data_IF_356731148365
#
_entry.id   IF_356731148365
#
_cell.length_a   1.000
_cell.length_b   1.000
_cell.length_c   1.000
_cell.angle_alpha   90.00
_cell.angle_beta   90.00
_cell.angle_gamma   90.00
#
_symmetry.space_group_name_H-M   'P 1'
#
loop_
_entity.id
_entity.type
_entity.pdbx_description
1 polymer ?
#
# COMPACT_ATOMS: atom_id res chain seq x y z
N UNK A 1 30.81 2.12 -2.55
CA UNK A 1 30.17 0.48 -2.72
C UNK A 1 30.65 -0.09 -1.52
N UNK A 2 29.45 -1.22 -0.84
CA UNK A 2 29.56 -2.04 0.22
C UNK A 2 30.27 -3.14 -0.47
N UNK A 3 30.96 -4.05 0.32
CA UNK A 3 31.35 -5.27 -0.20
C UNK A 3 30.10 -6.63 -0.36
N UNK A 4 29.98 -7.86 -0.92
CA UNK A 4 29.30 -8.79 -0.67
C UNK A 4 28.90 -9.11 0.71
N UNK A 5 30.18 -9.34 1.31
CA UNK A 5 30.01 -10.01 2.94
C UNK A 5 29.26 -8.54 4.17
N UNK A 6 29.48 -7.06 3.39
CA UNK A 6 28.91 -6.38 4.30
C UNK A 6 27.82 -6.34 4.14
N UNK A 7 26.68 -6.59 2.71
CA UNK A 7 25.25 -6.62 2.95
C UNK A 7 24.90 -7.76 3.67
N UNK A 8 25.53 -9.37 3.63
CA UNK A 8 24.73 -10.27 3.74
C UNK A 8 25.18 -9.86 5.53
N UNK A 9 26.36 -9.36 5.99
CA UNK A 9 26.28 -9.13 7.52
C UNK A 9 25.21 -8.12 7.99
N UNK A 10 24.76 -6.73 7.23
CA UNK A 10 23.69 -6.39 7.73
C UNK A 10 22.01 -7.04 7.33
N UNK A 11 22.06 -7.54 6.45
CA UNK A 11 20.76 -8.52 6.15
C UNK A 11 20.65 -9.46 7.02
N UNK A 12 21.64 -9.95 8.04
CA UNK A 12 21.64 -11.11 9.01
C UNK A 12 21.35 -10.16 10.38
N UNK A 13 22.16 -9.03 10.49
CA UNK A 13 21.86 -8.18 12.04
C UNK A 13 20.37 -7.57 11.33
N UNK A 14 19.79 -7.19 10.44
CA UNK A 14 18.32 -6.49 10.22
C UNK A 14 17.24 -7.66 10.35
N UNK A 15 17.63 -9.24 10.05
CA UNK A 15 16.64 -10.25 10.40
C UNK A 15 17.28 -10.29 11.79
N UNK A 16 17.94 -10.30 12.44
CA UNK A 16 18.42 -10.91 13.72
C UNK A 16 17.77 -9.82 14.55
N UNK A 17 17.72 -8.42 14.58
CA UNK A 17 17.03 -7.45 14.93
C UNK A 17 15.81 -7.62 14.95
N UNK A 18 15.15 -8.17 13.77
CA UNK A 18 13.36 -8.33 14.12
C UNK A 18 13.07 -9.61 14.72
N UNK A 19 14.02 -10.67 14.86
CA UNK A 19 13.38 -11.52 15.01
C UNK A 19 13.91 -11.57 16.99
N UNK A 20 14.41 -10.68 17.47
CA UNK A 20 14.73 -10.31 18.95
C UNK A 20 13.74 -8.56 19.09
N UNK A 21 13.34 -8.28 18.34
CA UNK A 21 12.38 -7.48 18.17
C UNK A 21 13.37 -6.17 19.05
N UNK A 22 14.24 -6.31 18.38
CA UNK A 22 15.29 -5.04 18.40
C UNK A 22 14.85 -3.62 17.41
N UNK A 23 14.44 -3.89 16.30
CA UNK A 23 14.03 -3.20 15.53
C UNK A 23 12.72 -2.65 15.76
N UNK A 24 12.70 -1.30 15.86
CA UNK A 24 11.37 -0.50 16.30
C UNK A 24 10.52 -0.66 14.74
N UNK A 25 9.15 -1.66 15.17
CA UNK A 25 8.34 -1.86 13.82
C UNK A 25 7.84 -0.33 13.78
N UNK A 26 6.83 0.07 12.66
CA UNK A 26 6.41 1.33 12.63
C UNK A 26 4.86 0.40 13.58
N UNK A 27 3.85 1.83 13.85
CA UNK A 27 2.73 1.31 14.68
C UNK A 27 1.71 1.72 14.02
N UNK A 28 0.51 1.45 14.01
CA UNK A 28 -0.44 2.09 13.38
C UNK A 28 -1.13 2.73 13.77
N UNK A 29 -1.68 3.89 13.33
CA UNK A 29 -2.42 5.19 14.22
C UNK A 29 -3.73 4.79 14.50
N UNK A 30 -3.82 5.31 15.60
CA UNK A 30 -5.00 4.70 16.94
C UNK A 30 -6.46 5.24 16.09
N UNK A 31 -6.50 5.74 15.51
CA UNK A 31 -7.75 5.83 14.50
C UNK A 31 -7.81 5.03 13.48
N UNK A 32 -7.00 4.42 12.81
CA UNK A 32 -6.81 3.64 11.72
C UNK A 32 -7.59 2.03 12.79
N UNK A 33 -6.30 1.61 13.72
CA UNK A 33 -6.96 0.94 14.33
C UNK A 33 -8.29 0.84 15.18
N UNK A 34 -8.91 1.39 15.63
CA UNK A 34 -10.26 1.88 16.04
C UNK A 34 -11.12 1.51 14.78
N UNK A 35 -11.06 2.30 13.77
CA UNK A 35 -12.41 2.27 12.77
C UNK A 35 -12.19 0.86 12.42
N UNK A 36 -10.75 0.13 11.84
CA UNK A 36 -10.99 -1.28 11.51
C UNK A 36 -11.72 -2.02 12.56
N UNK A 37 -10.94 -2.18 14.00
CA UNK A 37 -11.97 -2.78 15.21
C UNK A 37 -13.38 -2.56 14.94
N UNK A 38 -13.65 -1.20 14.52
CA UNK A 38 -15.22 -1.28 15.16
C UNK A 38 -15.96 -1.99 13.69
N UNK A 39 -15.46 -1.41 12.54
CA UNK A 39 -16.33 -2.22 11.53
C UNK A 39 -15.68 -3.43 11.40
N UNK A 40 -15.34 -4.36 11.70
CA UNK A 40 -15.50 -5.76 11.69
C UNK A 40 -16.28 -6.48 13.64
N UNK A 41 -16.99 -5.37 14.09
CA UNK A 41 -17.92 -5.86 14.97
C UNK A 41 -19.37 -5.78 13.85
N UNK A 42 -19.93 -6.99 14.40
CA UNK A 42 -21.44 -6.71 13.13
C UNK A 42 -22.77 -5.40 13.84
N UNK A 43 -22.40 -5.23 15.20
CA UNK A 43 -23.06 -4.32 15.35
C UNK A 43 -22.62 -3.02 15.13
N UNK A 44 -21.57 -2.36 14.63
CA UNK A 44 -21.14 -1.12 14.13
C UNK A 44 -22.00 -0.18 12.96
N UNK A 45 -22.10 0.89 13.22
CA UNK A 45 -23.33 1.80 12.68
C UNK A 45 -22.18 2.99 12.52
N UNK A 46 -22.92 3.50 11.36
CA UNK A 46 -22.03 4.88 10.24
C UNK A 46 -22.06 6.61 11.46
N UNK A 47 -22.81 6.31 12.82
CA UNK A 47 -22.21 7.13 13.50
C UNK A 47 -21.38 7.04 14.53
N UNK A 48 -20.88 5.63 14.79
CA UNK A 48 -20.29 5.46 15.54
C UNK A 48 -18.61 5.67 14.99
N UNK A 49 -18.70 4.95 13.38
CA UNK A 49 -17.22 5.37 12.59
C UNK A 49 -17.06 6.97 12.48
N UNK A 50 -18.29 7.63 12.62
CA UNK A 50 -17.97 9.19 12.02
C UNK A 50 -17.51 9.83 13.60
N UNK A 51 -17.83 9.46 14.64
CA UNK A 51 -17.62 9.65 16.11
C UNK A 51 -15.65 9.74 16.43
N UNK A 52 -15.66 8.29 15.88
CA UNK A 52 -13.83 8.31 15.91
C UNK A 52 -13.17 8.76 15.08
N UNK A 53 -13.70 8.72 13.63
CA UNK A 53 -12.49 9.98 12.72
C UNK A 53 -12.76 11.23 12.61
N UNK A 54 -13.97 11.60 13.74
CA UNK A 54 -14.16 12.81 13.82
C UNK A 54 -13.72 13.45 15.14
N UNK A 55 -12.77 12.61 15.59
CA UNK A 55 -11.56 12.98 16.84
C UNK A 55 -10.61 14.07 15.95
N UNK A 56 -9.70 12.95 14.67
CA UNK A 56 -9.17 13.81 13.63
C UNK A 56 -9.37 14.41 12.72
N UNK A 57 -9.06 15.64 12.86
CA UNK A 57 -9.87 17.06 11.79
C UNK A 57 -8.99 17.17 10.64
N UNK A 58 -7.78 16.45 10.74
CA UNK A 58 -7.04 16.28 9.41
C UNK A 58 -7.96 15.02 8.07
N UNK A 59 -7.80 13.66 8.97
CA UNK A 59 -8.47 12.71 8.77
C UNK A 59 -10.10 12.76 7.65
N UNK A 60 -10.61 13.48 9.03
CA UNK A 60 -11.92 14.08 8.98
C UNK A 60 -12.07 15.13 7.80
N UNK A 61 -11.14 15.96 7.20
CA UNK A 61 -11.51 17.31 6.40
C UNK A 61 -10.79 16.01 4.85
N UNK A 62 -10.15 15.14 5.11
CA UNK A 62 -9.94 14.21 3.94
C UNK A 62 -10.85 13.11 3.23
N UNK A 63 -11.62 12.71 4.47
CA UNK A 63 -12.26 11.77 3.91
C UNK A 63 -13.55 13.01 3.43
N UNK A 64 -13.71 13.98 3.96
CA UNK A 64 -14.91 14.44 3.20
C UNK A 64 -14.72 14.91 1.77
N UNK A 65 -13.05 15.21 1.52
CA UNK A 65 -13.00 15.77 0.47
C UNK A 65 -12.72 14.32 -0.66
N UNK A 66 -12.40 13.21 -0.27
CA UNK A 66 -12.90 11.92 -0.82
C UNK A 66 -14.10 11.39 -1.20
N UNK A 67 -15.35 11.85 -0.13
CA UNK A 67 -16.67 11.53 -0.58
C UNK A 67 -16.74 12.73 -1.47
N UNK A 68 -16.64 13.87 -1.72
CA UNK A 68 -17.14 14.67 -2.64
C UNK A 68 -16.31 14.83 -3.99
N UNK A 69 -14.93 13.57 -4.02
CA UNK A 69 -14.10 13.80 -4.96
C UNK A 69 -15.52 13.50 -5.85
N UNK A 70 -14.95 13.56 -7.55
CA UNK A 70 -15.94 13.15 -8.93
C UNK A 70 -16.06 11.28 -8.53
N UNK A 71 -14.93 10.57 -8.30
CA UNK A 71 -14.99 8.96 -8.13
C UNK A 71 -16.02 8.67 -7.02
N UNK A 72 -16.62 9.62 -6.12
CA UNK A 72 -17.71 8.84 -5.36
C UNK A 72 -18.59 10.16 -4.55
N UNK A 73 -18.43 11.21 -5.59
CA UNK A 73 -19.68 12.39 -5.10
C UNK A 73 -20.99 11.63 -5.69
N UNK A 74 -22.11 12.06 -4.94
CA UNK A 74 -23.47 12.06 -4.65
C UNK A 74 -24.24 12.95 -5.53
N UNK A 75 -25.22 13.13 -6.29
CA UNK A 75 -25.82 14.52 -6.58
C UNK A 75 -26.03 15.49 -5.78
N UNK A 76 -25.42 15.84 -4.39
CA UNK A 76 -25.63 16.42 -3.93
C UNK A 76 -24.50 16.38 -3.00
N UNK A 77 -23.76 18.01 -2.92
CA UNK A 77 -22.25 17.46 -1.67
C UNK A 77 -22.24 17.20 -0.28
N UNK A 78 -21.44 16.49 0.42
CA UNK A 78 -21.68 16.76 1.59
C UNK A 78 -21.04 17.51 2.53
N UNK A 79 -21.41 18.06 3.98
CA UNK A 79 -20.97 18.61 4.78
C UNK A 79 -20.42 18.36 5.94
N UNK A 80 -21.09 16.80 6.57
CA UNK A 80 -20.37 16.12 7.73
C UNK A 80 -20.32 14.65 7.41
N UNK A 81 -19.06 13.79 8.09
CA UNK A 81 -18.20 12.83 8.39
C UNK A 81 -19.55 11.72 8.09
N UNK A 82 -20.64 12.32 9.18
CA UNK A 82 -21.42 11.21 9.25
C UNK A 82 -22.53 11.14 7.87
N UNK A 83 -22.79 12.12 6.71
CA UNK A 83 -23.17 11.99 5.57
C UNK A 83 -22.07 10.83 4.48
N UNK A 84 -20.61 11.29 4.85
CA UNK A 84 -19.95 10.87 4.10
C UNK A 84 -19.69 9.24 4.56
N UNK A 85 -19.51 8.91 5.65
CA UNK A 85 -20.02 6.96 5.77
C UNK A 85 -21.43 6.90 5.69
N UNK A 86 -22.45 7.22 5.70
CA UNK A 86 -23.69 6.88 4.82
C UNK A 86 -23.16 6.64 3.57
N UNK A 87 -22.84 7.68 2.54
CA UNK A 87 -22.58 7.36 1.52
C UNK A 87 -22.13 6.30 1.14
N UNK A 88 -20.56 6.08 1.27
CA UNK A 88 -19.23 5.46 1.18
C UNK A 88 -19.64 3.83 1.91
N UNK A 89 -20.28 3.99 2.82
CA UNK A 89 -20.41 2.45 3.61
C UNK A 89 -19.07 2.21 4.19
N UNK A 90 -19.64 1.37 5.61
CA UNK A 90 -18.62 1.17 6.34
C UNK A 90 -17.27 0.44 6.10
N UNK A 91 -17.58 -0.22 4.86
CA UNK A 91 -16.17 -1.06 4.28
C UNK A 91 -15.16 -0.19 3.58
N UNK A 92 -16.12 0.80 2.74
CA UNK A 92 -14.95 1.79 2.03
C UNK A 92 -14.35 2.68 3.40
N UNK A 93 -15.60 3.33 4.10
CA UNK A 93 -14.80 4.28 5.22
C UNK A 93 -13.73 3.59 5.80
N UNK A 94 -13.07 2.08 6.20
CA UNK A 94 -12.69 1.61 6.75
C UNK A 94 -11.47 1.45 6.06
N UNK A 95 -11.28 1.11 4.79
CA UNK A 95 -10.24 0.85 3.98
C UNK A 95 -9.66 2.39 3.54
N UNK A 96 -10.85 3.43 3.30
CA UNK A 96 -9.96 4.84 3.39
C UNK A 96 -9.22 5.49 4.16
N UNK A 97 -9.69 5.58 5.81
CA UNK A 97 -9.13 5.82 6.90
C UNK A 97 -7.99 5.05 6.96
N UNK A 98 -8.17 3.97 7.33
CA UNK A 98 -6.71 2.86 7.07
C UNK A 98 -5.72 3.81 5.84
N UNK A 99 -6.14 4.01 4.87
CA UNK A 99 -5.49 4.19 3.56
C UNK A 99 -4.63 5.93 4.15
N UNK A 100 -5.60 6.86 4.49
CA UNK A 100 -5.20 8.06 4.61
C UNK A 100 -4.32 8.20 5.68
N UNK A 101 -4.73 7.28 7.14
CA UNK A 101 -3.63 7.65 8.30
C UNK A 101 -2.22 6.73 8.13
N UNK A 102 -2.15 5.71 6.68
CA UNK A 102 -0.86 5.49 7.08
C UNK A 102 0.29 6.48 6.22
N UNK A 103 -0.31 7.64 5.47
CA UNK A 103 0.72 8.89 5.26
C UNK A 103 1.35 9.05 6.83
N UNK A 104 0.71 8.56 7.98
CA UNK A 104 1.41 9.23 9.19
C UNK A 104 2.48 8.27 9.74
N UNK A 105 2.71 7.44 9.13
CA UNK A 105 3.66 6.39 9.25
C UNK A 105 4.92 6.73 8.55
N UNK A 106 5.18 7.61 7.64
CA UNK A 106 6.03 7.73 6.87
C UNK A 106 6.93 9.39 7.54
N UNK A 107 6.70 8.89 8.85
CA UNK A 107 7.76 10.53 9.68
C UNK A 107 8.92 9.94 9.81
N UNK A 108 10.02 10.75 9.10
CA UNK A 108 11.19 10.67 8.98
C UNK A 108 12.08 11.73 10.26
N UNK A 109 12.81 11.13 10.70
CA UNK A 109 13.71 11.84 11.51
C UNK A 109 14.92 13.04 11.20
N UNK A 110 15.33 12.31 9.86
CA UNK A 110 16.13 12.82 9.09
C UNK A 110 15.98 13.35 7.84
N UNK A 111 16.54 14.48 6.79
CA UNK A 111 16.19 14.86 5.80
C UNK A 111 16.60 13.74 4.88
N UNK A 112 17.34 13.14 4.57
CA UNK A 112 18.19 12.33 3.87
C UNK A 112 16.61 11.10 4.38
N UNK A 113 16.16 10.96 4.99
CA UNK A 113 15.63 9.30 5.44
C UNK A 113 14.19 10.06 5.09
N UNK A 114 13.50 11.18 4.76
CA UNK A 114 12.38 11.80 4.21
C UNK A 114 12.47 11.96 3.01
N UNK A 115 13.32 11.96 2.39
CA UNK A 115 13.52 11.86 1.01
C UNK A 115 13.69 10.06 0.11
N UNK A 116 13.85 9.55 1.14
CA UNK A 116 13.88 7.65 0.82
C UNK A 116 12.36 7.58 1.21
N UNK A 117 11.74 7.82 2.16
CA UNK A 117 10.05 7.76 2.63
C UNK A 117 9.38 7.93 1.40
N UNK A 118 9.40 9.48 1.23
CA UNK A 118 8.86 9.60 -0.23
C UNK A 118 8.90 9.19 -1.29
N UNK A 119 10.04 8.95 -1.90
CA UNK A 119 10.14 7.67 -2.78
C UNK A 119 9.22 6.31 -2.32
N UNK A 120 9.31 5.71 -1.40
CA UNK A 120 8.69 4.97 -0.86
C UNK A 120 7.30 4.92 -1.21
N UNK A 121 6.89 6.18 -0.44
CA UNK A 121 5.33 6.32 -0.54
C UNK A 121 4.56 6.70 -1.88
N UNK A 122 5.51 7.36 -2.81
CA UNK A 122 5.21 7.41 -4.03
C UNK A 122 4.76 6.52 -4.69
N UNK A 123 5.45 5.86 -4.92
CA UNK A 123 5.68 4.47 -5.34
C UNK A 123 4.54 3.38 -4.70
N UNK A 124 4.04 3.85 -3.48
CA UNK A 124 2.92 2.87 -2.94
C UNK A 124 1.79 3.16 -3.39
N UNK A 125 0.95 4.90 -3.51
CA UNK A 125 0.65 5.70 -3.71
C UNK A 125 0.22 4.72 -5.23
N UNK A 126 1.09 5.11 -5.62
CA UNK A 126 0.93 4.76 -7.85
C UNK A 126 0.28 3.20 -7.77
N UNK A 127 1.17 2.33 -6.85
CA UNK A 127 0.91 1.08 -7.29
C UNK A 127 -0.83 0.77 -6.17
N UNK A 128 -1.52 1.85 -5.06
CA UNK A 128 -2.99 1.63 -4.83
C UNK A 128 -3.43 1.68 -5.69
N UNK A 129 -3.25 3.15 -6.66
CA UNK A 129 -4.01 3.59 -7.59
C UNK A 129 -4.74 2.34 -8.93
N UNK A 130 -3.47 1.80 -9.03
CA UNK A 130 -3.34 0.93 -9.79
C UNK A 130 -4.33 -0.01 -9.50
N UNK A 131 -3.88 -0.89 -8.04
CA UNK A 131 -4.60 -2.15 -7.80
C UNK A 131 -6.36 -1.53 -7.64
N UNK A 132 -6.43 -0.32 -7.14
CA UNK A 132 -8.33 -0.01 -7.16
C UNK A 132 -8.49 -0.36 -8.57
N UNK A 133 -7.98 0.52 -9.74
CA UNK A 133 -8.58 0.53 -10.63
C UNK A 133 -8.44 -1.00 -11.75
N UNK A 134 -7.27 -1.83 -11.17
CA UNK A 134 -7.77 -3.11 -11.45
C UNK A 134 -8.66 -4.09 -11.07
N UNK A 135 -8.83 -3.88 -9.35
CA UNK A 135 -9.59 -4.34 -8.85
C UNK A 135 -11.23 -4.10 -9.19
N UNK A 136 -11.62 -2.78 -10.09
CA UNK A 136 -12.85 -2.71 -10.57
C UNK A 136 -13.10 -3.27 -11.54
N UNK A 137 -12.33 -4.02 -12.55
CA UNK A 137 -12.61 -5.29 -13.74
C UNK A 137 -12.66 -6.34 -12.71
N UNK A 138 -12.80 -6.87 -11.62
CA UNK A 138 -12.95 -8.43 -10.78
C UNK A 138 -13.81 -8.43 -9.52
N UNK A 139 -15.02 -8.92 -9.92
CA UNK A 139 -16.57 -8.57 -8.75
C UNK A 139 -16.17 -9.07 -7.63
N UNK A 140 -15.08 -10.11 -7.34
CA UNK A 140 -14.65 -10.73 -5.79
C UNK A 140 -13.92 -10.17 -4.98
N UNK A 141 -13.59 -8.84 -5.67
CA UNK A 141 -12.76 -7.74 -4.67
C UNK A 141 -13.35 -6.83 -4.48
N UNK A 142 -12.85 -5.77 -2.96
CA UNK A 142 -13.35 -4.08 -3.16
C UNK A 142 -12.39 -3.42 -2.98
N UNK A 143 -12.56 -2.51 -4.35
CA UNK A 143 -11.51 -1.74 -4.76
C UNK A 143 -10.94 -1.54 -3.93
N UNK A 144 -11.36 -0.63 -2.92
CA UNK A 144 -10.94 0.10 -1.72
C UNK A 144 -9.44 -0.68 -0.66
N UNK A 145 -10.43 -1.90 -0.72
CA UNK A 145 -9.33 -2.83 -0.19
C UNK A 145 -8.34 -3.08 -0.79
N UNK A 146 -8.09 -3.26 -2.16
CA UNK A 146 -6.95 -3.61 -3.05
C UNK A 146 -6.21 -2.40 -3.30
N UNK A 147 -7.08 -1.01 -3.09
CA UNK A 147 -6.15 -0.09 -2.79
C UNK A 147 -5.01 0.11 -1.27
N UNK A 148 -5.82 -0.36 -0.55
CA UNK A 148 -4.98 -0.53 0.50
C UNK A 148 -3.73 -1.45 0.76
N UNK A 149 -4.31 -2.97 -0.13
CA UNK A 149 -3.14 -3.71 -0.25
C UNK A 149 -2.00 -2.80 -0.95
N UNK A 150 -2.08 -2.03 -2.11
CA UNK A 150 -1.31 -1.15 -2.90
C UNK A 150 -0.22 -0.59 -1.99
N UNK A 151 -1.39 0.20 -1.19
CA UNK A 151 -0.59 1.32 -0.59
C UNK A 151 0.47 0.55 0.84
N UNK A 152 0.14 -0.43 1.75
CA UNK A 152 0.87 -1.25 2.11
C UNK A 152 1.74 -2.32 1.77
N UNK A 153 1.87 -2.50 0.60
CA UNK A 153 2.65 -3.91 0.01
C UNK A 153 4.59 -3.66 0.50
N UNK A 154 4.75 -2.07 0.50
CA UNK A 154 6.12 -1.82 0.65
C UNK A 154 6.59 -1.41 1.78
N UNK A 155 5.76 -1.67 2.98
CA UNK A 155 5.77 -1.03 4.56
C UNK A 155 6.74 -1.73 5.06
N UNK A 156 7.30 -2.90 4.81
CA UNK A 156 8.81 -3.90 5.32
C UNK A 156 10.16 -2.57 4.49
N UNK A 157 9.78 -1.72 4.03
CA UNK A 157 11.04 -1.26 3.44
C UNK A 157 11.30 0.39 4.13
N UNK A 158 10.70 0.74 5.26
CA UNK A 158 10.66 1.83 6.37
C UNK A 158 11.41 1.52 7.44
N UNK A 159 11.28 0.28 8.31
CA UNK A 159 12.16 -0.20 9.11
C UNK A 159 13.96 -0.25 8.89
N UNK A 160 14.30 -0.85 7.28
CA UNK A 160 15.55 -1.12 6.67
C UNK A 160 16.05 0.41 6.36
N UNK A 161 15.50 1.46 5.95
CA UNK A 161 15.65 2.74 5.46
C UNK A 161 16.28 3.49 7.10
N UNK A 162 15.33 3.31 7.91
CA UNK A 162 15.64 3.70 9.06
C UNK A 162 17.19 3.23 9.97
N UNK A 163 17.37 1.48 9.64
CA UNK A 163 18.39 1.15 10.03
C UNK A 163 19.41 1.62 9.40
N UNK A 164 19.38 1.93 8.03
CA UNK A 164 20.36 2.08 6.85
C UNK A 164 20.78 3.38 7.45
N UNK A 165 19.85 4.54 7.79
CA UNK A 165 20.13 5.59 8.24
C UNK A 165 20.90 5.98 9.21
N UNK A 166 20.74 4.96 10.66
CA UNK A 166 21.12 4.82 12.03
C UNK A 166 22.86 4.77 11.55
N UNK A 167 22.98 3.23 10.65
CA UNK A 167 24.52 2.61 10.77
C UNK A 167 25.47 3.55 9.50
N UNK A 168 24.61 3.64 8.35
CA UNK A 168 25.83 4.23 7.44
C UNK A 168 25.34 5.61 7.08
N UNK A 169 24.40 6.29 7.65
CA UNK A 169 23.88 7.12 6.70
C UNK A 169 23.89 6.78 5.31
N UNK A 170 22.95 7.97 4.46
CA UNK A 170 22.34 7.32 3.18
C UNK A 170 23.64 8.18 2.24
N UNK A 171 24.73 7.61 2.67
CA UNK A 171 26.09 7.51 2.38
C UNK A 171 26.34 6.18 1.27
N UNK A 172 25.76 5.08 1.50
CA UNK A 172 25.73 3.89 0.76
C UNK A 172 24.73 4.06 -0.32
N UNK A 173 25.80 3.26 -1.42
CA UNK A 173 25.16 3.14 -2.47
C UNK A 173 23.95 2.52 -2.60
N UNK A 174 23.13 3.14 -3.78
CA UNK A 174 21.48 3.25 -4.15
C UNK A 174 21.41 1.92 -4.20
N UNK A 175 22.13 1.43 -5.35
CA UNK A 175 22.02 -0.02 -5.66
C UNK A 175 22.04 -1.24 -4.38
N UNK A 176 23.22 -0.72 -3.58
CA UNK A 176 23.02 -2.10 -2.68
C UNK A 176 21.92 -1.50 -1.50
N UNK A 177 21.04 -0.35 -1.40
CA UNK A 177 19.74 -0.14 -0.28
C UNK A 177 18.79 -0.82 -1.22
N UNK A 178 18.74 -0.70 -2.11
CA UNK A 178 17.45 -1.23 -3.34
C UNK A 178 17.63 -2.94 -3.39
N UNK A 179 18.90 -3.39 -3.04
CA UNK A 179 19.29 -4.57 -2.81
C UNK A 179 18.56 -5.64 -1.57
N UNK A 180 19.32 -4.84 -0.72
CA UNK A 180 18.61 -4.76 0.62
C UNK A 180 17.18 -4.69 0.96
N UNK A 181 16.47 -3.59 0.51
CA UNK A 181 15.23 -3.53 0.62
C UNK A 181 14.44 -4.47 -0.68
N UNK A 182 14.80 -5.23 -1.23
CA UNK A 182 13.86 -6.31 -2.33
C UNK A 182 14.63 -7.58 -1.70
N UNK A 183 15.56 -7.62 -0.82
CA UNK A 183 15.25 -9.13 -0.22
C UNK A 183 14.87 -9.14 0.98
N UNK A 184 14.77 -7.99 2.20
CA UNK A 184 13.79 -8.24 3.26
C UNK A 184 12.78 -7.57 3.84
N UNK A 185 12.45 -6.50 2.82
CA UNK A 185 11.24 -5.69 3.37
C UNK A 185 10.22 -7.11 2.97
N UNK A 186 9.75 -7.64 1.70
CA UNK A 186 8.88 -8.76 1.22
C UNK A 186 8.42 -9.42 2.84
N UNK A 187 9.49 -9.83 3.49
CA UNK A 187 9.50 -11.03 4.53
C UNK A 187 8.71 -9.65 6.04
N UNK A 188 9.76 -8.79 6.24
CA UNK A 188 9.21 -7.96 7.25
C UNK A 188 7.79 -7.01 7.10
N UNK A 189 7.90 -6.75 5.81
CA UNK A 189 6.22 -5.93 5.64
C UNK A 189 5.10 -6.91 5.93
N UNK A 190 5.17 -8.26 5.80
CA UNK A 190 3.84 -9.43 6.30
C UNK A 190 4.36 -9.50 7.92
N UNK A 191 5.19 -9.29 8.17
CA UNK A 191 5.27 -9.77 9.88
C UNK A 191 4.74 -8.16 10.82
N UNK A 192 4.98 -6.57 10.15
CA UNK A 192 4.95 -5.73 10.13
C UNK A 192 3.06 -6.27 9.87
N UNK A 193 2.35 -6.26 9.15
CA UNK A 193 0.80 -6.41 9.55
C UNK A 193 -0.10 -7.21 9.83
N UNK A 194 1.05 -8.91 10.05
CA UNK A 194 0.87 -9.73 10.72
C UNK A 194 0.56 -9.31 12.53
N UNK A 195 1.55 -8.55 12.72
CA UNK A 195 1.56 -7.53 14.30
C UNK A 195 0.25 -6.84 14.14
N UNK A 196 0.28 -6.10 13.52
CA UNK A 196 -1.10 -4.91 13.15
C UNK A 196 -2.28 -5.35 13.16
N UNK A 197 -2.21 -7.17 13.12
CA UNK A 197 -4.06 -7.69 12.44
C UNK A 197 -4.23 -7.61 11.44
N UNK A 198 -3.61 -7.31 10.86
CA UNK A 198 -4.12 -7.75 9.04
C UNK A 198 -4.80 -8.91 8.73
N UNK A 199 -6.12 -8.89 8.29
CA UNK A 199 -6.48 -10.31 7.47
C UNK A 199 -4.99 -10.66 6.96
N UNK A 200 -5.10 -11.92 6.44
CA UNK A 200 -4.23 -12.76 6.02
C UNK A 200 -4.01 -12.28 4.31
N UNK A 201 -5.50 -12.05 3.46
CA UNK A 201 -5.62 -11.20 2.29
C UNK A 201 -4.93 -9.92 2.05
N UNK A 202 -4.57 -9.61 3.36
CA UNK A 202 -3.80 -8.21 3.33
C UNK A 202 -2.18 -8.78 3.76
N UNK A 203 -2.41 -9.41 5.10
CA UNK A 203 -0.81 -9.50 5.55
C UNK A 203 0.04 -10.15 4.83
N UNK A 204 -0.37 -10.95 3.79
CA UNK A 204 0.12 -11.41 2.68
C UNK A 204 1.47 -10.72 1.83
N UNK A 205 0.25 -9.81 1.41
CA UNK A 205 0.54 -8.84 0.12
C UNK A 205 2.50 -8.59 0.20
N UNK A 206 2.82 -8.32 0.87
CA UNK A 206 4.17 -7.57 0.93
C UNK A 206 5.28 -8.83 0.59
N UNK A 207 5.23 -10.11 0.60
CA UNK A 207 5.67 -10.97 0.42
C UNK A 207 4.76 -11.89 -1.22
N UNK A 208 4.35 -11.99 -1.27
CA UNK A 208 3.38 -12.54 -2.40
C UNK A 208 3.28 -11.30 -4.07
N UNK A 209 3.16 -10.16 -3.74
CA UNK A 209 3.70 -9.27 -4.70
C UNK A 209 5.12 -9.75 -5.47
N UNK A 210 6.03 -10.16 -4.67
CA UNK A 210 7.21 -10.10 -5.27
C UNK A 210 7.64 -11.07 -5.63
N UNK A 211 6.82 -12.46 -5.39
CA UNK A 211 6.67 -13.66 -6.11
C UNK A 211 5.80 -13.88 -7.67
N UNK A 212 6.76 -13.58 -8.15
CA UNK A 212 6.26 -13.76 -10.00
C UNK A 212 5.64 -14.94 -10.26
N UNK A 213 5.58 -16.47 -9.76
CA UNK A 213 5.33 -17.48 -9.31
C UNK A 213 3.93 -17.47 -8.26
N UNK A 214 3.35 -16.57 -7.68
CA UNK A 214 2.39 -16.18 -6.97
C UNK A 214 1.26 -17.19 -7.37
N UNK A 215 0.86 -18.49 -7.10
CA UNK A 215 -0.84 -18.84 -7.23
C UNK A 215 -1.11 -19.28 -6.17
N UNK A 216 -2.05 -18.91 -5.41
CA UNK A 216 -2.63 -19.46 -4.48
C UNK A 216 -3.99 -20.14 -5.09
N UNK A 217 -4.48 -20.60 -6.05
CA UNK A 217 -5.54 -20.96 -6.28
C UNK A 217 -6.15 -19.74 -7.98
N UNK A 218 -6.81 -20.45 -8.64
CA UNK A 218 -7.74 -19.79 -9.92
C UNK A 218 -8.43 -18.85 -9.73
N UNK A 219 -8.74 -18.36 -8.26
CA UNK A 219 -9.88 -16.73 -8.01
C UNK A 219 -9.11 -16.07 -7.89
N UNK A 220 -9.04 -14.75 -8.49
CA UNK A 220 -7.90 -13.56 -8.19
C UNK A 220 -7.77 -12.97 -6.61
N UNK A 221 -7.16 -12.81 -6.01
CA UNK A 221 -6.32 -12.35 -4.69
C UNK A 221 -6.32 -10.81 -5.22
N UNK A 222 -6.01 -10.35 -3.56
CA UNK A 222 -5.81 -8.94 -3.36
C UNK A 222 -3.89 -8.88 -4.00
N UNK A 223 -3.74 -10.24 -3.74
CA UNK A 223 -1.94 -9.67 -4.00
C UNK A 223 -1.91 -10.39 -5.20
N UNK A 224 -2.65 -10.79 -6.23
CA UNK A 224 -2.53 -10.94 -7.07
C UNK A 224 -2.77 -9.49 -7.99
N UNK A 225 -3.63 -8.96 -7.70
CA UNK A 225 -3.84 -7.44 -8.01
C UNK A 225 -2.68 -6.46 -7.70
N UNK A 226 -1.96 -6.82 -6.28
CA UNK A 226 -0.99 -5.77 -5.88
C UNK A 226 0.15 -6.21 -7.15
N UNK A 227 0.39 -7.22 -7.00
CA UNK A 227 1.14 -7.94 -8.43
C UNK A 227 1.48 -7.24 -9.49
N UNK A 228 0.60 -7.56 -10.49
CA UNK A 228 -0.03 -6.98 -11.29
C UNK A 228 0.11 -5.34 -11.32
N UNK A 229 0.19 -4.36 -10.31
CA UNK A 229 -0.52 -3.10 -10.23
C UNK A 229 1.09 -2.75 -10.42
N UNK A 230 2.10 -3.61 -9.32
CA UNK A 230 3.09 -3.07 -9.18
C UNK A 230 4.22 -2.93 -10.35
N UNK A 231 4.04 -4.52 -11.14
CA UNK A 231 4.19 -4.67 -12.74
C UNK A 231 4.47 -3.70 -13.52
N UNK A 232 3.48 -3.11 -13.39
CA UNK A 232 2.48 -1.88 -14.14
C UNK A 232 3.46 -0.86 -14.35
N UNK A 233 3.68 -0.47 -12.82
CA UNK A 233 4.01 0.78 -12.21
C UNK A 233 5.22 0.71 -12.52
N UNK A 234 6.29 -0.95 -12.52
CA UNK A 234 7.54 -0.48 -13.03
C UNK A 234 7.90 -0.87 -14.74
N UNK A 235 6.87 -0.99 -15.12
CA UNK A 235 7.25 -0.50 -16.97
C UNK A 235 6.85 0.69 -17.41
N UNK A 236 6.02 1.53 -16.31
CA UNK A 236 5.91 2.68 -16.93
C UNK A 236 6.88 4.04 -16.59
N UNK A 237 7.91 3.10 -15.66
CA UNK A 237 9.62 3.73 -15.60
C UNK A 237 10.30 3.46 -16.47
N UNK A 238 10.09 2.96 -17.70
CA UNK A 238 11.14 2.34 -18.85
C UNK A 238 11.91 1.50 -18.00
N UNK A 239 11.35 0.47 -17.55
CA UNK A 239 11.82 -0.96 -17.17
C UNK A 239 11.86 -1.94 -18.81
N UNK A 240 12.53 -1.79 -19.13
CA UNK A 240 12.69 -1.71 -20.92
C UNK A 240 12.32 -3.49 -20.82
N UNK A 241 12.30 -4.47 -20.19
CA UNK A 241 12.99 -5.71 -20.11
C UNK A 241 11.80 -6.96 -19.73
N UNK A 242 10.49 -6.58 -19.14
CA UNK A 242 9.90 -6.99 -18.48
C UNK A 242 8.52 -7.69 -19.14
N UNK A 243 8.55 -7.09 -20.04
CA UNK A 243 6.55 -7.47 -20.57
C UNK A 243 6.98 -8.87 -21.31
N UNK A 244 8.02 -9.67 -21.79
CA UNK A 244 7.98 -10.99 -22.37
C UNK A 244 8.09 -11.69 -21.46
N UNK A 245 8.25 -11.35 -20.05
CA UNK A 245 8.34 -12.16 -19.31
C UNK A 245 6.73 -12.22 -18.70
N UNK A 246 5.98 -11.53 -18.80
CA UNK A 246 4.54 -11.50 -18.11
C UNK A 246 3.88 -12.31 -18.30
N UNK A 247 3.62 -13.30 -19.69
CA UNK A 247 3.00 -13.99 -20.13
C UNK A 247 2.76 -15.38 -18.79
N UNK A 248 3.28 -15.62 -18.23
CA UNK A 248 3.67 -16.76 -17.58
C UNK A 248 3.40 -16.34 -16.19
N UNK A 249 2.97 -15.48 -16.05
CA UNK A 249 2.60 -14.79 -14.63
C UNK A 249 1.35 -14.87 -14.35
N UNK A 250 0.50 -15.77 -13.82
CA UNK A 250 -0.55 -16.11 -13.49
C UNK A 250 -1.49 -15.09 -13.17
N UNK A 251 -1.07 -14.12 -11.98
CA UNK A 251 -1.64 -13.16 -11.78
C UNK A 251 -2.22 -12.37 -12.71
N UNK A 252 -1.40 -12.27 -14.14
CA UNK A 252 -2.28 -11.72 -15.22
C UNK A 252 -3.51 -12.25 -15.44
N UNK A 253 -3.26 -13.13 -15.76
CA UNK A 253 -4.86 -14.39 -16.49
C UNK A 253 -5.87 -13.77 -15.49
N UNK A 254 -5.74 -14.08 -14.06
CA UNK A 254 -6.30 -14.07 -13.16
C UNK A 254 -7.16 -12.47 -12.98
N UNK A 255 -6.55 -11.61 -12.98
CA UNK A 255 -6.81 -9.99 -12.90
C UNK A 255 -7.52 -9.97 -14.52
N UNK A 256 -7.44 -10.32 -15.57
CA UNK A 256 -8.21 -10.08 -16.38
C UNK A 256 -7.29 -9.28 -17.51
N UNK A 257 -5.96 -8.80 -17.29
CA UNK A 257 -5.41 -7.79 -18.31
C UNK A 257 -4.63 -8.47 -19.10
N UNK A 258 -4.17 -8.37 -20.12
CA UNK A 258 -3.57 -8.65 -20.85
C UNK A 258 -2.23 -8.18 -20.64
N UNK A 259 -1.16 -9.25 -20.99
CA UNK A 259 0.13 -9.03 -21.01
C UNK A 259 1.35 -7.91 -21.53
N UNK A 260 0.63 -7.19 -22.96
CA UNK A 260 1.08 -6.38 -23.82
C UNK A 260 0.66 -5.12 -23.08
N UNK A 261 -0.25 -5.02 -22.41
CA UNK A 261 -0.82 -3.67 -22.03
C UNK A 261 -0.26 -3.54 -20.59
N UNK A 262 -0.22 -2.07 -20.63
CA UNK A 262 0.23 -1.46 -19.49
C UNK A 262 -1.45 -0.18 -19.38
N UNK A 263 -1.92 -0.21 -18.58
CA UNK A 263 -2.99 0.34 -18.49
C UNK A 263 -2.68 1.32 -17.77
N UNK A 264 -1.52 2.28 -17.34
CA UNK A 264 -1.42 3.26 -17.27
C UNK A 264 -0.85 4.45 -18.33
N UNK A 265 -1.11 4.00 -19.47
CA UNK A 265 -0.56 4.69 -21.00
C UNK A 265 -2.34 4.11 -21.84
N UNK A 266 -3.21 3.87 -20.80
CA UNK A 266 -4.79 3.73 -21.53
C UNK A 266 -5.71 4.77 -21.31
N UNK A 267 -6.18 5.62 -22.07
CA UNK A 267 -6.99 6.66 -22.13
C UNK A 267 -8.48 6.19 -21.41
N UNK A 268 -8.42 6.81 -20.15
CA UNK A 268 -9.82 6.51 -19.26
C UNK A 268 -8.45 5.98 -17.67
N UNK A 269 -8.30 4.73 -18.11
CA UNK A 269 -7.84 3.93 -16.43
C UNK A 269 -6.68 5.23 -16.31
N UNK A 270 -5.78 5.75 -17.05
CA UNK A 270 -4.84 6.67 -16.91
C UNK A 270 -5.31 8.02 -15.62
N UNK A 271 -7.08 8.10 -16.78
CA UNK A 271 -7.34 8.95 -15.62
C UNK A 271 -7.81 9.21 -14.43
N UNK A 272 -8.35 7.91 -14.46
CA UNK A 272 -9.11 7.30 -12.94
C UNK A 272 -8.06 7.09 -12.13
N UNK A 273 -6.31 6.32 -12.58
CA UNK A 273 -5.24 6.24 -11.56
C UNK A 273 -5.25 7.74 -10.85
N UNK A 274 -5.44 8.66 -11.78
CA UNK A 274 -4.44 9.96 -11.95
C UNK A 274 -5.59 10.41 -10.64
N UNK A 275 -6.68 10.40 -10.37
CA UNK A 275 -7.80 10.79 -9.83
C UNK A 275 -7.63 10.11 -8.30
N UNK A 276 -7.58 8.73 -8.62
CA UNK A 276 -7.22 8.17 -7.00
C UNK A 276 -5.82 8.39 -6.46
N UNK A 277 -4.65 8.56 -7.02
CA UNK A 277 -3.68 9.10 -6.49
C UNK A 277 -3.62 10.49 -6.02
N UNK A 278 -4.27 11.55 -6.81
CA UNK A 278 -4.20 12.80 -6.32
C UNK A 278 -5.64 12.74 -4.64
N UNK A 279 -6.07 11.77 -4.70
CA UNK A 279 -7.17 11.63 -3.59
C UNK A 279 -6.24 11.55 -2.33
N UNK A 280 -5.05 10.64 -2.81
CA UNK A 280 -4.09 9.68 -1.23
C UNK A 280 -3.47 10.99 -1.10
N UNK A 281 -2.45 11.51 -1.77
CA UNK A 281 -1.68 12.57 -1.71
C UNK A 281 -2.30 13.75 -0.98
N UNK A 282 -3.60 14.12 -1.58
CA UNK A 282 -4.35 15.14 -1.35
C UNK A 282 -3.99 16.65 -1.13
#
# INVERSE_FOLDING_TARGET
>A
MLSPAQHEDLAAQIRAAIDNNSIQLPTLPEVALQVRDAVERDSTNAAEVAAMVGKDAALSARLLQVANSPLYRGRSEIDSIQQAVTRLGLKMVRSLVVSLAMKQIFQATSDALDREFRKVWDDSLQVAAISRVLAGNVPELENEQAMLGGLIHNIGALPILTKVDEVWGFDADHATIQALISDLAPEIGARILEHWHFAESLANIPTAAYDLGYNPGPVPTYADIVLVARLQNLASKGGDGMQADWADIPAFAKVGVEHEVVIIDMEGPAEEIAEVRSMLEG
#
